data_IF_059558781252
#
_entry.id   IF_059558781252
#
_cell.length_a   1.000
_cell.length_b   1.000
_cell.length_c   1.000
_cell.angle_alpha   90.00
_cell.angle_beta   90.00
_cell.angle_gamma   90.00
#
_symmetry.space_group_name_H-M   'P 1'
#
loop_
_entity.id
_entity.type
_entity.pdbx_description
1 polymer ?
#
# COMPACT_ATOMS: atom_id res chain seq x y z
N UNK A 1 2.38 9.28 34.10
CA UNK A 1 0.69 9.49 34.52
C UNK A 1 0.52 10.90 33.25
N UNK A 2 -0.16 10.07 32.78
CA UNK A 2 -1.39 10.77 31.50
C UNK A 2 -2.43 10.14 31.97
N UNK A 3 -3.35 11.48 32.59
CA UNK A 3 -4.67 11.58 32.89
C UNK A 3 -5.77 10.80 31.46
N UNK A 4 -5.80 9.27 31.79
CA UNK A 4 -6.64 8.24 31.88
C UNK A 4 -8.71 8.96 31.03
N UNK A 5 -8.61 10.12 31.67
CA UNK A 5 -9.66 10.59 30.98
C UNK A 5 -10.43 11.25 29.97
N UNK A 6 -9.48 11.21 28.86
CA UNK A 6 -9.81 12.44 27.90
C UNK A 6 -8.77 11.62 26.60
N UNK A 7 -8.84 10.34 26.21
CA UNK A 7 -8.22 9.67 25.66
C UNK A 7 -9.64 8.62 24.59
N UNK A 8 -9.80 8.68 23.84
CA UNK A 8 -10.45 8.16 23.03
C UNK A 8 -10.15 7.44 22.38
N UNK A 9 -10.31 5.99 22.34
CA UNK A 9 -10.08 4.69 22.10
C UNK A 9 -10.71 4.58 20.47
N UNK A 10 -9.71 3.98 19.93
CA UNK A 10 -10.18 4.00 18.33
C UNK A 10 -9.73 2.37 17.52
N UNK A 11 -10.02 1.70 17.44
CA UNK A 11 -10.25 0.32 16.74
C UNK A 11 -9.76 0.79 14.97
N UNK A 12 -8.40 0.60 14.57
CA UNK A 12 -8.18 0.86 13.40
C UNK A 12 -8.35 -0.36 12.11
N UNK A 13 -9.18 -1.04 11.97
CA UNK A 13 -9.01 -2.14 10.87
C UNK A 13 -7.96 -1.68 9.51
N UNK A 14 -6.97 -2.15 9.20
CA UNK A 14 -6.22 -1.81 8.10
C UNK A 14 -6.50 -1.47 7.06
N UNK A 15 -6.07 -0.57 6.63
CA UNK A 15 -6.10 -0.39 4.95
C UNK A 15 -5.95 -1.89 4.19
N UNK A 16 -5.74 -1.76 2.89
CA UNK A 16 -5.39 -2.25 1.97
C UNK A 16 -3.53 -2.36 1.98
N UNK A 17 -3.06 -3.62 1.29
CA UNK A 17 -1.82 -3.37 1.28
C UNK A 17 -1.07 -2.68 0.52
N UNK A 18 -1.90 -2.27 -0.57
CA UNK A 18 -1.35 -1.32 -1.56
C UNK A 18 -1.36 0.27 -1.14
N UNK A 19 -1.85 0.68 0.06
CA UNK A 19 -1.23 1.75 0.77
C UNK A 19 -0.04 2.20 1.16
N UNK A 20 0.65 0.76 1.15
CA UNK A 20 2.19 1.22 1.02
C UNK A 20 2.63 1.96 0.25
N UNK A 21 2.22 1.99 -1.19
CA UNK A 21 2.78 2.68 -2.62
C UNK A 21 2.67 4.50 -1.83
N UNK A 22 2.03 4.73 -1.40
CA UNK A 22 1.91 6.39 -1.34
C UNK A 22 3.64 6.58 -0.78
N UNK A 23 4.19 5.64 0.19
CA UNK A 23 5.43 5.36 0.64
C UNK A 23 6.53 5.23 -0.38
N UNK A 24 6.06 4.30 -1.12
CA UNK A 24 7.20 3.33 -2.05
C UNK A 24 7.32 4.75 -3.45
N UNK A 25 6.39 5.25 -3.49
CA UNK A 25 5.70 6.40 -4.50
C UNK A 25 7.43 7.27 -4.52
N UNK A 26 7.80 7.48 -3.55
CA UNK A 26 8.93 8.88 -3.09
C UNK A 26 10.32 7.89 -3.71
N UNK A 27 10.34 6.61 -3.26
CA UNK A 27 11.61 6.01 -2.99
C UNK A 27 11.73 4.65 -4.22
N UNK A 28 11.11 4.82 -5.36
CA UNK A 28 10.74 4.04 -6.21
C UNK A 28 11.80 3.92 -7.17
N UNK A 29 12.78 4.78 -7.06
CA UNK A 29 14.20 4.15 -7.80
C UNK A 29 15.18 3.48 -7.07
N UNK A 30 14.76 3.56 -5.70
CA UNK A 30 15.71 2.89 -4.42
C UNK A 30 15.70 1.02 -4.53
N UNK A 31 14.30 0.97 -4.60
CA UNK A 31 13.55 -0.22 -4.71
C UNK A 31 14.23 -1.67 -5.68
N UNK A 32 14.69 -1.04 -6.64
CA UNK A 32 15.22 -2.16 -7.42
C UNK A 32 17.38 -2.54 -7.32
N UNK A 33 17.80 -1.74 -5.91
CA UNK A 33 18.82 -1.74 -5.81
C UNK A 33 19.17 -3.28 -5.29
N UNK A 34 20.03 -3.87 -5.54
CA UNK A 34 20.43 -5.01 -5.14
C UNK A 34 20.75 -5.48 -3.43
N UNK A 35 21.00 -4.82 -3.24
CA UNK A 35 21.07 -4.22 -1.58
C UNK A 35 19.66 -4.37 -1.04
N UNK A 36 19.04 -3.91 -1.42
CA UNK A 36 17.71 -3.42 -0.96
C UNK A 36 16.57 -4.52 -0.39
N UNK A 37 16.20 -4.86 0.66
CA UNK A 37 15.08 -5.07 0.93
C UNK A 37 14.28 -4.44 1.76
N UNK A 38 12.69 -4.58 1.01
CA UNK A 38 11.63 -4.16 2.32
C UNK A 38 10.71 -4.92 2.94
N UNK A 39 10.45 -4.83 4.20
CA UNK A 39 9.68 -6.00 4.90
C UNK A 39 8.44 -5.22 5.01
N UNK A 40 7.17 -5.48 5.07
CA UNK A 40 6.19 -4.84 5.22
C UNK A 40 5.29 -5.44 6.10
N UNK A 41 4.84 -5.00 7.41
CA UNK A 41 3.85 -5.66 8.58
C UNK A 41 2.55 -5.07 8.70
N UNK A 42 1.50 -5.82 7.88
CA UNK A 42 0.16 -5.50 8.25
C UNK A 42 -0.39 -5.97 9.20
N UNK A 43 -0.72 -4.97 10.55
CA UNK A 43 -1.23 -5.23 11.71
C UNK A 43 -2.27 -4.19 12.32
N UNK A 44 -3.45 -4.97 12.89
CA UNK A 44 -4.18 -3.98 13.35
C UNK A 44 -3.65 -2.96 14.76
N UNK A 45 -4.05 -1.88 14.89
CA UNK A 45 -3.56 -1.06 15.65
C UNK A 45 -4.82 -0.47 16.84
N UNK A 46 -4.32 0.00 17.72
CA UNK A 46 -5.35 0.62 18.98
C UNK A 46 -5.01 2.33 18.57
N UNK A 47 -5.46 2.88 18.35
CA UNK A 47 -5.61 4.59 17.83
C UNK A 47 -5.62 4.96 19.57
N UNK A 48 -4.86 5.88 20.54
CA UNK A 48 -4.96 6.81 21.28
C UNK A 48 -4.85 8.13 21.03
N UNK A 49 -6.30 9.05 20.80
CA UNK A 49 -6.48 10.15 20.57
C UNK A 49 -6.68 11.19 21.69
N UNK A 50 -6.28 12.04 21.73
CA UNK A 50 -6.27 13.47 22.86
C UNK A 50 -7.47 14.24 22.15
N UNK A 51 -8.65 14.66 22.91
CA UNK A 51 -9.76 15.63 21.97
C UNK A 51 -9.65 16.92 23.07
N UNK A 52 -9.95 17.80 22.68
CA UNK A 52 -10.04 19.26 23.26
C UNK A 52 -11.57 20.00 23.18
N UNK A 53 -12.00 20.34 23.69
CA UNK A 53 -12.93 21.16 23.14
C UNK A 53 -12.79 22.30 21.87
N UNK A 54 -11.48 22.84 21.87
CA UNK A 54 -10.86 23.91 20.76
C UNK A 54 -10.57 23.30 20.01
N UNK A 55 -9.74 22.26 19.92
CA UNK A 55 -9.25 21.55 19.08
C UNK A 55 -9.86 20.21 18.00
N UNK A 56 -9.03 19.95 17.16
CA UNK A 56 -9.16 18.92 16.66
C UNK A 56 -8.59 17.90 17.09
N UNK A 57 -9.15 16.38 17.46
CA UNK A 57 -8.83 14.95 17.85
C UNK A 57 -7.50 15.15 16.89
N UNK A 58 -6.09 15.13 18.30
CA UNK A 58 -5.03 14.64 17.55
C UNK A 58 -4.46 13.82 18.25
N UNK A 59 -3.63 12.61 17.29
CA UNK A 59 -3.30 11.56 17.46
C UNK A 59 -2.19 11.34 18.48
N UNK A 60 -1.87 10.36 19.41
CA UNK A 60 -1.23 10.61 20.74
C UNK A 60 -0.45 9.44 20.72
N UNK A 61 -0.95 8.20 20.57
CA UNK A 61 -0.28 7.21 20.43
C UNK A 61 -0.86 6.12 19.61
N UNK A 62 -0.63 4.54 19.28
CA UNK A 62 -1.13 3.56 18.25
C UNK A 62 -0.07 2.77 19.11
N UNK A 63 -0.84 1.75 19.68
CA UNK A 63 -0.56 0.57 20.29
C UNK A 63 -0.83 -0.66 19.25
N UNK A 64 0.51 -1.58 18.48
CA UNK A 64 -0.16 -2.73 17.69
C UNK A 64 -0.79 -4.00 18.82
N UNK A 65 -1.96 -4.30 18.39
CA UNK A 65 -3.03 -5.35 18.54
C UNK A 65 -2.97 -6.69 18.47
N UNK A 66 -2.62 -7.07 16.69
CA UNK A 66 -2.75 -8.23 16.07
C UNK A 66 -2.06 -7.75 14.73
N UNK A 67 -0.94 -8.54 14.81
CA UNK A 67 -0.08 -9.04 13.66
C UNK A 67 -1.11 -9.81 12.72
N UNK A 68 -1.18 -9.11 11.28
CA UNK A 68 -2.40 -9.18 10.03
C UNK A 68 -1.50 -10.20 9.00
N UNK A 69 -0.60 -9.94 8.41
CA UNK A 69 0.10 -10.63 7.60
C UNK A 69 1.72 -9.98 7.50
N UNK A 70 2.80 -10.55 7.30
CA UNK A 70 4.01 -9.92 7.06
C UNK A 70 4.35 -10.43 5.36
N UNK A 71 4.83 -9.00 4.80
CA UNK A 71 5.15 -9.15 3.29
C UNK A 71 6.52 -9.38 3.25
N UNK A 72 7.94 -10.19 2.63
CA UNK A 72 9.04 -9.63 2.44
C UNK A 72 9.20 -9.85 1.00
N UNK A 73 10.21 -8.49 0.62
CA UNK A 73 10.73 -7.95 -0.60
C UNK A 73 11.89 -8.12 -0.57
N UNK A 74 12.92 -9.24 -0.99
CA UNK A 74 14.43 -9.12 -1.24
C UNK A 74 14.66 -9.05 -2.72
N UNK A 75 13.97 -9.21 -3.97
CA UNK A 75 13.70 -8.96 -5.11
C UNK A 75 12.48 -8.24 -5.44
N UNK A 76 12.55 -7.52 -6.58
CA UNK A 76 11.91 -7.05 -7.60
C UNK A 76 10.74 -7.76 -7.91
N UNK A 77 11.09 -9.24 -8.31
CA UNK A 77 10.03 -10.58 -8.58
C UNK A 77 9.17 -10.74 -7.37
N UNK A 78 9.79 -10.22 -5.95
CA UNK A 78 8.72 -10.55 -4.95
C UNK A 78 7.02 -9.82 -4.95
N UNK A 79 7.40 -8.84 -5.97
CA UNK A 79 6.47 -7.64 -6.04
C UNK A 79 5.36 -8.34 -6.79
N UNK A 80 5.69 -9.29 -7.55
CA UNK A 80 4.36 -10.09 -8.46
C UNK A 80 3.26 -10.74 -7.18
N UNK A 81 3.83 -10.77 -5.68
CA UNK A 81 2.38 -11.60 -4.93
C UNK A 81 1.92 -10.14 -4.68
N UNK A 82 1.57 -9.16 -4.65
CA UNK A 82 0.79 -7.82 -4.80
C UNK A 82 -0.59 -8.19 -6.08
N UNK A 83 -0.02 -8.21 -7.24
CA UNK A 83 -0.27 -8.50 -7.62
C UNK A 83 -2.08 -9.51 -7.75
N UNK A 84 -3.18 -9.77 -7.85
CA UNK A 84 -4.80 -10.04 -8.02
C UNK A 84 -4.47 -11.24 -8.95
N UNK A 85 -4.30 -12.88 -8.46
CA UNK A 85 -4.16 -13.54 -9.60
C UNK A 85 -5.45 -13.33 -10.46
N UNK A 86 -6.39 -12.79 -10.07
CA UNK A 86 -7.66 -12.58 -10.79
C UNK A 86 -7.69 -11.91 -12.30
N UNK A 87 -6.28 -11.13 -12.25
CA UNK A 87 -6.15 -10.06 -13.37
C UNK A 87 -6.28 -10.80 -14.57
N UNK A 88 -6.69 -10.14 -15.84
CA UNK A 88 -6.32 -10.39 -16.92
C UNK A 88 -4.78 -10.52 -17.49
N UNK A 89 -4.61 -10.93 -18.62
CA UNK A 89 -3.48 -11.74 -18.87
C UNK A 89 -2.90 -10.29 -19.41
N UNK A 90 -3.49 -9.21 -19.77
CA UNK A 90 -3.63 -7.91 -20.33
C UNK A 90 -4.31 -6.60 -19.61
N UNK A 91 -4.53 -6.15 -18.93
CA UNK A 91 -4.57 -5.22 -17.51
C UNK A 91 -4.30 -3.79 -17.83
N UNK A 92 -5.67 -3.05 -17.32
CA UNK A 92 -5.02 -1.97 -16.79
C UNK A 92 -5.11 -1.20 -15.44
N UNK A 93 -5.20 -0.07 -15.83
CA UNK A 93 -5.27 0.78 -13.67
C UNK A 93 -6.74 0.59 -13.49
N UNK A 94 -7.35 0.41 -14.03
CA UNK A 94 -9.08 0.15 -13.82
C UNK A 94 -9.02 -1.13 -13.17
N UNK A 95 -8.70 -2.33 -14.23
CA UNK A 95 -8.83 -4.06 -13.61
C UNK A 95 -7.87 -3.59 -12.25
N UNK A 96 -6.75 -3.48 -11.99
CA UNK A 96 -6.23 -3.68 -10.40
C UNK A 96 -7.06 -2.55 -9.77
N UNK A 97 -7.64 -1.90 -10.21
CA UNK A 97 -7.96 -1.12 -9.12
C UNK A 97 -9.29 -1.66 -8.54
N UNK A 98 -10.46 -2.43 -9.31
CA UNK A 98 -11.13 -3.64 -9.01
C UNK A 98 -11.23 -4.50 -8.27
N UNK A 99 -10.06 -5.28 -9.01
CA UNK A 99 -9.48 -6.89 -8.61
C UNK A 99 -9.16 -6.24 -7.05
N UNK A 100 -8.24 -5.30 -6.77
CA UNK A 100 -7.77 -5.18 -5.59
C UNK A 100 -8.80 -4.10 -4.74
N UNK A 101 -9.56 -4.34 -5.07
CA UNK A 101 -10.82 -3.06 -4.24
C UNK A 101 -10.33 -2.07 -3.81
N UNK A 102 -9.14 -1.18 -4.64
CA UNK A 102 -8.84 0.52 -4.06
C UNK A 102 -9.20 1.29 -4.91
N UNK A 103 -8.94 2.50 -4.77
CA UNK A 103 -8.91 3.69 -5.00
C UNK A 103 -8.18 3.53 -6.61
N UNK A 104 -9.07 4.13 -7.76
CA UNK A 104 -7.85 4.27 -9.04
C UNK A 104 -6.67 5.02 -9.13
N UNK A 105 -6.75 6.40 -8.08
CA UNK A 105 -5.32 6.84 -7.59
C UNK A 105 -4.24 6.04 -7.54
N UNK A 106 -4.90 5.45 -6.24
CA UNK A 106 -3.96 4.37 -6.12
C UNK A 106 -3.71 2.83 -7.01
N UNK A 107 -4.22 2.54 -7.61
CA UNK A 107 -3.91 1.70 -8.92
C UNK A 107 -2.49 2.15 -9.44
N UNK A 108 -3.14 3.54 -10.17
CA UNK A 108 -2.05 4.39 -11.06
C UNK A 108 -0.78 4.21 -10.19
N UNK A 109 -0.72 5.05 -8.78
CA UNK A 109 0.43 4.68 -8.05
C UNK A 109 1.40 3.47 -7.71
N UNK A 110 0.31 2.37 -8.18
CA UNK A 110 1.09 1.13 -7.91
C UNK A 110 1.31 0.77 -9.12
N UNK A 111 0.98 0.89 -10.29
CA UNK A 111 1.65 0.49 -11.69
C UNK A 111 2.55 1.27 -12.48
N UNK A 112 2.46 2.80 -11.77
CA UNK A 112 4.00 3.36 -12.00
C UNK A 112 4.85 2.73 -11.05
N UNK A 113 4.86 2.39 -9.49
CA UNK A 113 6.04 1.90 -9.06
C UNK A 113 6.30 0.39 -9.72
N UNK A 114 5.44 -0.19 -9.93
CA UNK A 114 5.77 -1.53 -10.57
C UNK A 114 6.38 -2.15 -11.74
N UNK A 115 6.22 -0.68 -12.52
CA UNK A 115 6.75 -0.57 -13.97
C UNK A 115 8.06 0.02 -13.54
N UNK A 116 8.11 0.77 -12.85
CA UNK A 116 9.38 1.03 -12.45
C UNK A 116 10.60 0.04 -11.84
N UNK A 117 9.97 -0.78 -11.04
CA UNK A 117 10.83 -1.96 -10.90
C UNK A 117 10.93 -3.27 -12.16
N UNK A 118 10.00 -3.00 -12.86
CA UNK A 118 9.88 -3.82 -14.25
C UNK A 118 9.47 -4.82 -13.59
N UNK A 119 8.21 -5.30 -12.65
CA UNK A 119 7.19 -6.85 -12.81
C UNK A 119 6.41 -6.24 -13.21
N UNK A 120 6.21 -5.19 -13.60
CA UNK A 120 4.79 -4.99 -14.97
C UNK A 120 5.41 -4.32 -16.47
N UNK A 121 5.08 -4.48 -17.30
CA UNK A 121 5.76 -3.56 -18.90
C UNK A 121 4.07 -2.90 -19.29
N UNK A 122 4.28 -1.72 -19.30
CA UNK A 122 3.29 -1.01 -20.38
C UNK A 122 3.74 -1.95 -22.16
N UNK A 123 2.60 -2.51 -22.54
CA UNK A 123 2.35 -3.01 -23.85
C UNK A 123 2.11 -2.02 -25.03
N UNK A 124 1.18 -1.27 -24.43
CA UNK A 124 0.44 -0.48 -25.43
C UNK A 124 -0.57 0.56 -24.58
N UNK A 125 -1.20 0.72 -25.37
CA UNK A 125 -2.00 2.62 -24.96
C UNK A 125 -3.55 2.54 -25.83
N UNK A 126 -4.51 2.81 -25.04
CA UNK A 126 -6.07 2.57 -25.26
C UNK A 126 -6.52 3.18 -25.11
N UNK A 127 -7.20 4.52 -25.60
CA UNK A 127 -7.77 5.45 -25.41
C UNK A 127 -7.17 6.66 -24.42
N UNK A 128 -6.05 6.88 -24.30
CA UNK A 128 -5.17 7.36 -22.89
C UNK A 128 -4.87 6.69 -21.88
N UNK A 129 -5.16 5.43 -22.07
CA UNK A 129 -4.95 4.26 -20.58
C UNK A 129 -3.84 3.24 -20.99
N UNK A 130 -3.06 2.91 -20.54
CA UNK A 130 -1.83 2.18 -20.15
C UNK A 130 -2.29 0.89 -20.20
N UNK A 131 -1.98 -0.09 -21.25
CA UNK A 131 -2.01 -1.45 -21.02
C UNK A 131 -0.71 -2.35 -20.63
N UNK A 132 -1.10 -3.06 -19.54
CA UNK A 132 0.50 -3.99 -18.71
C UNK A 132 0.10 -5.21 -19.08
N UNK A 133 1.24 -5.91 -19.05
CA UNK A 133 1.35 -7.17 -18.60
C UNK A 133 2.58 -7.44 -17.90
N UNK A 134 2.51 -9.12 -16.85
CA UNK A 134 3.39 -9.38 -16.02
C UNK A 134 4.91 -9.47 -16.79
N UNK A 135 5.77 -8.97 -15.96
CA UNK A 135 7.29 -9.11 -16.63
C UNK A 135 8.02 -9.58 -15.38
N UNK A 136 7.96 -10.88 -15.29
CA UNK A 136 8.90 -11.88 -14.56
C UNK A 136 9.63 -12.77 -15.39
#
# INVERSE_FOLDING_TARGET
YLDEKRKNKRILNQPSIFWMFQELYGIKLYLKHPHFSLRIVQMNVEEYRQSSKQYASVRVDAIPTELIAEYLFVSKRDYVQLLPKTLPFEFTTYDLAKEAKIPLSLSQMTLNVLNELEVVKRVSQKNRTYIYQINV
#
